data_IF_035830706903
#
_entry.id   IF_035830706903
#
_cell.length_a   1.000
_cell.length_b   1.000
_cell.length_c   1.000
_cell.angle_alpha   90.00
_cell.angle_beta   90.00
_cell.angle_gamma   90.00
#
_symmetry.space_group_name_H-M   'P 1'
#
loop_
_entity.id
_entity.type
_entity.pdbx_description
1 polymer ?
#
# COMPACT_ATOMS: atom_id res chain seq x y z
N UNK A 1 -40.10 21.98 -3.18
CA UNK A 1 -39.56 20.53 -4.04
C UNK A 1 -37.88 20.09 -3.65
N UNK A 2 -37.89 18.97 -3.19
CA UNK A 2 -36.45 18.55 -2.25
C UNK A 2 -35.33 18.49 -3.62
N UNK A 3 -34.64 19.75 -3.41
CA UNK A 3 -32.97 19.03 -4.31
C UNK A 3 -32.41 18.06 -3.98
N UNK A 4 -32.47 17.76 -5.26
CA UNK A 4 -31.92 16.40 -5.32
C UNK A 4 -30.81 16.48 -5.82
N UNK A 5 -29.79 16.27 -4.52
CA UNK A 5 -28.10 16.25 -4.79
C UNK A 5 -27.24 15.81 -6.01
N UNK A 6 -27.29 17.13 -7.02
CA UNK A 6 -26.57 17.08 -7.83
C UNK A 6 -24.83 16.35 -8.09
N UNK A 7 -25.11 15.06 -7.85
CA UNK A 7 -23.31 14.75 -7.27
C UNK A 7 -22.95 14.49 -8.98
N UNK A 8 -21.39 14.58 -8.91
CA UNK A 8 -21.24 14.15 -10.63
C UNK A 8 -21.69 13.09 -10.98
N UNK A 9 -22.36 13.16 -12.29
CA UNK A 9 -22.64 12.34 -13.48
C UNK A 9 -22.33 11.12 -13.29
N UNK A 10 -22.52 9.52 -13.00
CA UNK A 10 -21.93 8.40 -13.30
C UNK A 10 -21.17 8.43 -14.81
N UNK A 11 -19.99 7.73 -15.15
CA UNK A 11 -19.12 8.08 -16.25
C UNK A 11 -19.66 6.95 -16.88
N UNK A 12 -19.78 5.67 -16.30
CA UNK A 12 -20.36 4.69 -16.94
C UNK A 12 -21.61 3.96 -16.68
N UNK A 13 -22.13 3.59 -17.32
CA UNK A 13 -24.20 3.21 -17.87
C UNK A 13 -24.17 2.10 -16.93
N UNK A 14 -23.45 0.85 -17.37
CA UNK A 14 -23.17 -0.83 -17.23
C UNK A 14 -22.09 -1.38 -17.21
N UNK A 15 -22.30 -2.29 -16.20
CA UNK A 15 -21.04 -3.11 -15.93
C UNK A 15 -19.86 -3.49 -17.41
N UNK A 16 -20.87 -4.01 -18.65
CA UNK A 16 -20.16 -4.10 -19.95
C UNK A 16 -19.54 -2.83 -20.75
N UNK A 17 -20.11 -1.88 -20.22
CA UNK A 17 -18.90 -0.66 -21.18
C UNK A 17 -17.99 -0.56 -20.39
N UNK A 18 -17.55 -0.64 -18.82
CA UNK A 18 -17.07 -0.79 -17.85
C UNK A 18 -15.77 -1.91 -18.57
N UNK A 19 -15.80 -2.80 -18.45
CA UNK A 19 -15.43 -4.16 -18.93
C UNK A 19 -14.66 -4.73 -20.68
N UNK A 20 -15.41 -3.67 -21.06
CA UNK A 20 -14.71 -3.23 -22.23
C UNK A 20 -13.90 -2.32 -22.42
N UNK A 21 -14.24 -1.26 -21.31
CA UNK A 21 -13.09 0.00 -21.49
C UNK A 21 -11.63 -0.77 -20.46
N UNK A 22 -12.20 -1.75 -19.66
CA UNK A 22 -10.87 -2.24 -18.80
C UNK A 22 -10.11 -3.01 -20.21
N UNK A 23 -10.91 -3.90 -20.95
CA UNK A 23 -10.51 -4.65 -21.96
C UNK A 23 -9.42 -4.40 -23.32
N UNK A 24 -9.85 -2.74 -23.43
CA UNK A 24 -9.15 -1.86 -24.37
C UNK A 24 -8.03 -1.67 -23.87
N UNK A 25 -8.02 -0.94 -22.58
CA UNK A 25 -6.72 -1.26 -21.44
C UNK A 25 -5.90 -1.71 -21.63
N UNK A 26 -6.19 -2.80 -21.65
CA UNK A 26 -5.15 -4.37 -21.41
C UNK A 26 -4.56 -4.48 -22.76
N UNK A 27 -5.68 -4.15 -23.70
CA UNK A 27 -5.58 -4.46 -24.97
C UNK A 27 -4.20 -3.61 -25.58
N UNK A 28 -4.58 -2.54 -25.37
CA UNK A 28 -3.75 -0.96 -25.55
C UNK A 28 -1.79 -1.31 -25.02
N UNK A 29 -1.95 -1.92 -23.40
CA UNK A 29 -0.90 -2.02 -22.89
C UNK A 29 0.02 -3.62 -24.07
N UNK A 30 -0.99 -4.05 -23.61
CA UNK A 30 -0.37 -5.32 -25.00
C UNK A 30 0.49 -5.34 -26.40
N UNK A 31 -0.25 -4.57 -26.82
CA UNK A 31 0.30 -3.50 -28.34
C UNK A 31 1.78 -2.86 -27.82
N UNK A 32 2.07 -1.91 -26.76
CA UNK A 32 3.17 -1.25 -26.43
C UNK A 32 3.68 -1.78 -25.84
N UNK A 33 3.87 -3.25 -25.72
CA UNK A 33 4.46 -3.68 -24.64
C UNK A 33 5.00 -3.48 -22.98
N UNK A 34 4.13 -2.42 -22.50
CA UNK A 34 4.06 -2.00 -21.43
C UNK A 34 3.39 -3.00 -20.35
N UNK A 35 3.37 -2.66 -19.34
CA UNK A 35 3.06 -3.18 -17.75
C UNK A 35 1.73 -3.07 -17.73
N UNK A 36 0.71 -3.27 -17.40
CA UNK A 36 -0.71 -2.92 -16.84
C UNK A 36 -0.13 -2.81 -15.77
N UNK A 37 -0.49 -1.38 -15.04
CA UNK A 37 -0.55 -0.61 -13.57
C UNK A 37 -2.03 -0.64 -13.34
N UNK A 38 -2.13 -0.43 -11.88
CA UNK A 38 -3.45 -0.43 -11.23
C UNK A 38 -3.93 0.93 -11.91
N UNK A 39 -2.93 2.30 -11.35
CA UNK A 39 -2.89 3.82 -11.87
C UNK A 39 -2.72 3.72 -13.33
N UNK A 40 -2.13 3.61 -13.92
CA UNK A 40 -2.53 3.52 -15.44
C UNK A 40 -4.12 2.69 -16.15
N UNK A 41 -4.35 1.75 -15.38
CA UNK A 41 -5.86 1.39 -15.27
C UNK A 41 -6.90 2.59 -15.15
N UNK A 42 -6.48 3.27 -13.83
CA UNK A 42 -7.23 4.34 -13.20
C UNK A 42 -7.08 5.21 -13.81
N UNK A 43 -6.24 5.85 -14.22
CA UNK A 43 -5.78 6.96 -15.43
C UNK A 43 -6.74 7.02 -16.45
N UNK A 44 -6.79 5.55 -17.34
CA UNK A 44 -7.13 5.49 -18.14
C UNK A 44 -9.07 5.52 -18.35
N UNK A 45 -9.41 4.59 -17.07
CA UNK A 45 -11.01 5.29 -16.93
C UNK A 45 -11.33 6.32 -16.45
N UNK A 46 -10.09 7.24 -16.10
CA UNK A 46 -10.46 8.44 -15.71
C UNK A 46 -11.35 8.76 -14.27
N UNK A 47 -10.74 8.13 -13.39
CA UNK A 47 -10.89 8.32 -12.28
C UNK A 47 -9.34 9.40 -11.88
N UNK A 48 -9.78 10.08 -10.94
CA UNK A 48 -8.82 11.03 -10.38
C UNK A 48 -7.25 10.30 -9.13
N UNK A 49 -8.36 9.32 -8.55
CA UNK A 49 -7.87 8.64 -7.70
C UNK A 49 -7.58 7.17 -7.69
N UNK A 50 -6.47 6.53 -7.82
CA UNK A 50 -6.27 5.12 -7.30
C UNK A 50 -7.33 4.64 -6.08
N UNK A 51 -7.41 5.19 -5.08
CA UNK A 51 -8.04 4.60 -4.13
C UNK A 51 -9.53 5.11 -4.18
N UNK A 52 -10.16 5.77 -5.06
CA UNK A 52 -11.38 5.60 -5.57
C UNK A 52 -11.32 3.69 -6.18
N UNK A 53 -10.92 3.94 -6.85
CA UNK A 53 -11.14 2.59 -8.39
C UNK A 53 -10.81 1.45 -6.93
N UNK A 54 -10.56 1.32 -6.03
CA UNK A 54 -10.65 0.66 -4.40
C UNK A 54 -11.56 0.81 -4.21
N UNK A 55 -12.54 1.49 -3.48
CA UNK A 55 -13.45 1.88 -2.90
C UNK A 55 -14.90 1.63 -3.82
N UNK A 56 -14.79 1.61 -5.16
CA UNK A 56 -15.55 1.20 -6.29
C UNK A 56 -15.42 -0.45 -6.45
N UNK A 57 -14.34 -1.21 -6.06
CA UNK A 57 -14.48 -2.31 -6.16
C UNK A 57 -14.52 -2.95 -4.66
N UNK A 58 -15.03 -2.38 -3.24
CA UNK A 58 -15.10 -2.91 -2.35
C UNK A 58 -15.96 -2.35 -1.61
N UNK A 59 -16.39 -1.24 -1.74
CA UNK A 59 -17.90 -0.68 -0.68
C UNK A 59 -19.49 -0.67 -1.79
N UNK A 60 -18.86 -1.59 -2.87
CA UNK A 60 -20.67 -1.31 -3.91
C UNK A 60 -21.36 -2.37 -3.00
N UNK A 61 -21.93 -2.24 -1.76
CA UNK A 61 -22.97 -3.53 -1.68
C UNK A 61 -24.51 -2.64 -2.29
N UNK A 62 -24.40 -1.55 -3.04
CA UNK A 62 -25.23 -0.50 -4.23
C UNK A 62 -24.81 -1.45 -5.58
N UNK A 63 -25.82 -2.50 -6.30
CA UNK A 63 -25.95 -2.58 -7.31
C UNK A 63 -24.36 -3.25 -8.18
N UNK A 64 -24.19 -4.14 -7.61
CA UNK A 64 -23.73 -5.36 -7.62
C UNK A 64 -23.07 -5.94 -9.44
N UNK A 65 -22.59 -4.78 -10.28
CA UNK A 65 -22.31 -5.50 -11.19
C UNK A 65 -20.85 -4.29 -11.79
N UNK A 66 -20.27 -3.48 -11.38
CA UNK A 66 -19.06 -3.16 -11.81
C UNK A 66 -17.69 -3.60 -10.87
N UNK A 67 -18.01 -3.86 -9.71
CA UNK A 67 -17.21 -4.25 -8.85
C UNK A 67 -16.54 -5.75 -9.43
N UNK A 68 -16.80 -6.78 -9.85
CA UNK A 68 -16.78 -7.67 -10.19
C UNK A 68 -15.72 -7.61 -11.08
N UNK A 69 -15.89 -6.15 -12.38
CA UNK A 69 -15.63 -6.41 -13.19
C UNK A 69 -13.65 -5.39 -12.73
N UNK A 70 -13.93 -4.78 -11.82
CA UNK A 70 -12.66 -3.70 -11.30
C UNK A 70 -11.72 -5.32 -10.57
N UNK A 71 -12.34 -6.10 -9.73
CA UNK A 71 -11.85 -6.88 -8.93
C UNK A 71 -11.33 -8.19 -10.03
N UNK A 72 -11.96 -8.27 -10.80
CA UNK A 72 -11.00 -9.62 -12.01
C UNK A 72 -10.00 -8.72 -12.62
N UNK A 73 -10.01 -7.27 -13.15
CA UNK A 73 -8.74 -6.32 -13.46
C UNK A 73 -7.44 -6.41 -12.87
N UNK A 74 -7.99 -5.79 -11.33
CA UNK A 74 -6.91 -6.01 -10.54
C UNK A 74 -6.24 -7.08 -10.38
N UNK A 75 -6.51 -8.12 -10.06
CA UNK A 75 -6.14 -9.47 -9.93
C UNK A 75 -5.63 -10.38 -11.08
N UNK A 76 -6.17 -9.73 -12.38
CA UNK A 76 -5.17 -9.80 -13.67
C UNK A 76 -4.44 -9.24 -13.78
N UNK A 77 -3.81 -7.67 -13.12
CA UNK A 77 -2.63 -7.32 -13.31
C UNK A 77 -1.94 -7.63 -12.30
N UNK A 78 -2.00 -8.48 -11.07
CA UNK A 78 -1.19 -9.05 -10.18
C UNK A 78 -0.57 -10.55 -10.60
N UNK A 79 -1.64 -11.09 -11.46
CA UNK A 79 -1.29 -12.29 -12.02
C UNK A 79 -0.64 -12.07 -13.18
N UNK A 80 -0.21 -11.62 -14.05
CA UNK A 80 0.37 -10.75 -15.07
C UNK A 80 2.23 -10.52 -14.60
N UNK A 81 2.11 -9.79 -13.79
CA UNK A 81 3.13 -9.37 -12.59
C UNK A 81 3.66 -10.97 -12.16
N UNK A 82 3.03 -11.47 -11.96
CA UNK A 82 3.64 -13.18 -11.18
C UNK A 82 3.72 -14.14 -11.91
N UNK A 83 3.08 -13.48 -13.10
CA UNK A 83 3.98 -14.52 -14.10
C UNK A 83 5.46 -14.04 -15.16
N UNK A 84 5.13 -12.76 -15.37
CA UNK A 84 6.72 -12.06 -15.25
C UNK A 84 7.67 -12.19 -14.72
N UNK A 85 7.45 -12.72 -13.36
CA UNK A 85 9.08 -13.22 -12.36
C UNK A 85 8.53 -14.42 -12.83
N UNK A 86 8.32 -15.04 -13.05
CA UNK A 86 8.16 -16.99 -13.51
C UNK A 86 8.91 -16.96 -14.77
N UNK A 87 8.81 -16.33 -15.42
CA UNK A 87 9.09 -16.65 -17.12
C UNK A 87 10.65 -15.70 -17.00
N UNK A 88 10.93 -14.99 -16.11
CA UNK A 88 12.10 -14.63 -16.05
C UNK A 88 12.93 -13.76 -17.31
N UNK A 89 12.13 -13.61 -18.33
CA UNK A 89 12.17 -12.60 -19.71
C UNK A 89 12.22 -11.01 -19.18
N UNK A 90 12.94 -10.68 -17.98
CA UNK A 90 12.76 -9.58 -17.83
C UNK A 90 14.35 -8.75 -17.82
N UNK A 91 14.63 -7.57 -18.41
CA UNK A 91 15.43 -6.96 -17.59
C UNK A 91 15.84 -6.56 -16.04
N UNK A 92 16.77 -6.73 -15.86
CA UNK A 92 17.34 -6.92 -14.11
C UNK A 92 16.31 -5.56 -13.58
N UNK A 93 16.76 -4.55 -13.96
CA UNK A 93 15.75 -3.23 -13.31
C UNK A 93 14.45 -3.06 -13.18
N UNK A 94 13.63 -3.91 -14.82
CA UNK A 94 12.15 -4.44 -14.72
C UNK A 94 11.69 -5.26 -13.47
N UNK A 95 12.38 -6.29 -13.06
CA UNK A 95 12.29 -7.14 -12.03
C UNK A 95 12.39 -6.59 -10.84
N UNK A 96 13.42 -5.62 -10.50
CA UNK A 96 13.22 -5.56 -9.16
C UNK A 96 12.38 -4.15 -8.94
N UNK A 97 11.88 -3.76 -9.74
CA UNK A 97 10.32 -2.74 -9.88
C UNK A 97 9.23 -3.84 -9.34
N UNK A 98 9.09 -4.70 -10.14
CA UNK A 98 7.58 -5.95 -10.06
C UNK A 98 7.90 -5.97 -8.41
N UNK A 99 8.96 -6.94 -7.95
CA UNK A 99 9.35 -7.48 -6.80
C UNK A 99 8.53 -6.37 -5.35
N UNK A 100 9.30 -4.73 -5.95
CA UNK A 100 9.00 -3.97 -5.20
C UNK A 100 7.61 -3.79 -5.06
N UNK A 101 6.61 -3.77 -6.29
CA UNK A 101 5.19 -3.29 -6.01
C UNK A 101 4.69 -4.16 -5.82
N UNK A 102 4.87 -5.42 -6.01
CA UNK A 102 4.29 -6.84 -5.37
C UNK A 102 4.61 -6.70 -3.68
N UNK A 103 5.23 -6.49 -3.41
CA UNK A 103 5.46 -6.61 -2.02
C UNK A 103 4.90 -5.02 -0.86
N UNK A 104 4.93 -3.92 -1.98
CA UNK A 104 4.50 -2.78 -0.84
C UNK A 104 3.15 -3.04 -1.37
N UNK A 105 2.82 -3.03 -3.03
CA UNK A 105 1.09 -2.70 -3.29
C UNK A 105 0.17 -3.95 -2.85
N UNK A 106 0.98 -5.38 -3.36
CA UNK A 106 0.22 -6.20 -3.24
C UNK A 106 0.06 -7.42 -1.74
N UNK A 107 1.41 -6.66 -1.04
CA UNK A 107 1.26 -7.87 0.28
C UNK A 107 2.18 -9.28 0.57
N UNK A 108 2.91 -8.97 -0.98
CA UNK A 108 3.19 -10.36 -0.77
C UNK A 108 4.81 -10.29 0.52
N UNK A 109 5.16 -11.36 0.84
CA UNK A 109 5.73 -11.00 1.53
C UNK A 109 6.50 -12.67 1.54
N UNK A 110 8.29 -12.57 1.81
CA UNK A 110 9.08 -13.48 2.13
C UNK A 110 9.26 -14.20 3.12
N UNK A 111 9.02 -15.27 3.54
CA UNK A 111 9.31 -16.14 4.87
C UNK A 111 10.59 -16.24 4.90
N UNK A 112 10.75 -15.58 6.09
CA UNK A 112 12.50 -15.68 6.83
C UNK A 112 12.12 -16.41 8.00
N UNK A 113 12.53 -17.96 7.85
CA UNK A 113 13.11 -18.83 8.88
C UNK A 113 14.36 -17.75 9.51
N UNK A 114 14.03 -17.15 10.76
CA UNK A 114 15.03 -16.60 11.75
C UNK A 114 14.83 -17.88 12.35
N UNK A 115 16.38 -18.93 12.70
CA UNK A 115 16.32 -19.37 13.70
C UNK A 115 17.05 -18.53 14.75
N UNK A 116 15.66 -17.81 15.83
CA UNK A 116 16.71 -17.94 17.03
C UNK A 116 17.24 -18.79 17.43
N UNK A 117 18.51 -18.76 17.48
CA UNK A 117 19.68 -19.34 18.38
C UNK A 117 19.73 -18.76 19.59
N UNK A 118 19.05 -18.88 20.68
CA UNK A 118 19.00 -18.41 21.87
C UNK A 118 20.51 -18.71 22.48
N UNK A 119 20.85 -17.10 22.11
CA UNK A 119 22.68 -17.23 22.81
C UNK A 119 22.44 -18.01 23.79
N UNK A 120 23.21 -19.50 24.32
CA UNK A 120 23.65 -20.02 25.46
C UNK A 120 24.78 -18.95 26.35
N UNK A 121 24.09 -18.02 26.67
CA UNK A 121 25.19 -16.85 27.31
C UNK A 121 24.52 -16.71 28.38
N UNK A 122 24.50 -17.50 29.60
CA UNK A 122 24.02 -17.29 31.07
C UNK A 122 24.55 -15.66 31.30
N UNK A 123 23.23 -14.68 31.08
CA UNK A 123 23.16 -13.15 31.63
C UNK A 123 23.96 -12.77 30.75
N UNK A 124 22.52 -11.96 29.83
CA UNK A 124 22.86 -10.69 29.49
C UNK A 124 21.31 -10.49 28.87
N UNK A 125 19.84 -10.48 30.16
CA UNK A 125 19.16 -9.63 29.50
C UNK A 125 19.66 -7.74 29.25
N UNK A 126 19.01 -7.73 28.21
CA UNK A 126 19.03 -6.39 27.47
C UNK A 126 18.06 -5.22 28.56
N UNK A 127 18.40 -5.06 29.83
CA UNK A 127 17.35 -4.82 30.77
C UNK A 127 16.99 -3.10 30.18
N UNK A 128 15.97 -2.53 29.98
CA UNK A 128 15.17 -1.41 29.30
C UNK A 128 15.62 -0.71 30.61
N UNK A 129 17.22 -0.27 30.28
CA UNK A 129 17.00 0.98 31.63
C UNK A 129 16.85 1.83 30.71
N UNK A 130 15.81 2.30 30.24
CA UNK A 130 15.60 3.42 29.31
C UNK A 130 14.57 4.80 30.43
N UNK A 131 14.16 4.73 31.25
CA UNK A 131 13.69 6.00 31.38
C UNK A 131 13.91 6.13 32.67
N UNK A 132 13.92 5.48 34.35
CA UNK A 132 14.23 5.54 35.06
C UNK A 132 16.02 6.62 35.56
N UNK A 133 16.86 6.04 34.46
CA UNK A 133 18.01 6.61 34.73
C UNK A 133 17.67 8.20 34.22
N UNK A 134 17.52 8.44 33.12
CA UNK A 134 16.68 9.78 32.61
C UNK A 134 16.15 10.63 33.00
N UNK A 135 14.95 10.08 34.17
CA UNK A 135 14.92 10.63 34.81
C UNK A 135 15.36 11.02 36.03
N UNK A 136 16.51 10.39 36.89
CA UNK A 136 17.15 10.70 38.10
C UNK A 136 17.93 11.82 37.48
N UNK A 137 18.67 11.84 35.97
CA UNK A 137 19.26 12.57 35.88
C UNK A 137 18.76 14.25 35.55
N UNK A 138 18.00 14.07 34.97
CA UNK A 138 16.64 15.60 35.15
C UNK A 138 16.47 15.66 36.04
N UNK A 139 16.34 14.78 37.19
CA UNK A 139 15.91 15.76 38.68
C UNK A 139 17.06 16.15 39.64
N UNK A 140 18.72 15.51 39.40
CA UNK A 140 19.41 16.38 39.65
C UNK A 140 19.85 17.42 39.27
N UNK A 141 19.79 17.49 37.76
CA UNK A 141 20.24 19.25 37.34
C UNK A 141 19.04 19.60 37.65
N UNK A 142 17.79 19.72 37.80
CA UNK A 142 16.83 20.61 38.11
C UNK A 142 16.97 21.43 39.59
N UNK A 143 17.79 20.69 40.42
CA UNK A 143 18.05 20.63 42.04
C UNK A 143 19.57 21.66 42.18
N UNK A 144 20.74 21.32 40.66
CA UNK A 144 21.63 22.06 40.91
C UNK A 144 21.26 23.82 40.62
N UNK A 145 20.13 24.07 39.96
CA UNK A 145 19.66 25.10 39.61
C UNK A 145 19.10 26.23 39.67
N UNK A 146 18.77 25.93 41.37
CA UNK A 146 18.57 26.69 42.36
C UNK A 146 19.41 27.63 42.40
N UNK A 147 19.23 29.21 42.06
CA UNK A 147 20.22 30.22 42.84
C UNK A 147 19.83 30.25 44.15
N UNK A 148 20.94 30.09 45.25
CA UNK A 148 20.82 30.94 46.38
C UNK A 148 20.67 32.18 46.44
N UNK A 149 19.57 32.42 47.32
CA UNK A 149 19.26 33.77 47.42
C UNK A 149 19.69 34.41 48.71
N UNK A 150 20.68 34.77 48.74
CA UNK A 150 21.88 35.53 49.61
C UNK A 150 20.65 36.33 50.37
N UNK A 151 20.22 36.18 51.91
CA UNK A 151 19.57 36.87 52.63
C UNK A 151 20.58 38.10 53.14
N UNK A 152 20.32 38.74 53.29
CA UNK A 152 20.83 40.36 54.05
C UNK A 152 21.47 40.15 55.30
#
# INVERSE_FOLDING_TARGET
>A
MASRKKGRPRKYRNADQLQEKIAEYFHSCSERGKIPTKAGLCYYLGFADPAALSYYADRCKARNHFSKAIRKALVKIEAWKAQALVDGELEPGRLRGLCFDLRCNHGWREKTAVKTEEPDVGGSGVAVIGWHRWENYCRRRLAQSSPASDSS
#
